data_IF_833746274923
#
_entry.id   IF_833746274923
#
_cell.length_a   1.000
_cell.length_b   1.000
_cell.length_c   1.000
_cell.angle_alpha   90.00
_cell.angle_beta   90.00
_cell.angle_gamma   90.00
#
_symmetry.space_group_name_H-M   'P 1'
#
loop_
_entity.id
_entity.type
_entity.pdbx_description
1 polymer ?
#
# COMPACT_ATOMS: atom_id res chain seq x y z
N UNK A 1 -7.49 4.82 3.32
CA UNK A 1 -7.83 6.65 2.96
C UNK A 1 -5.53 6.79 1.46
N UNK A 2 -4.94 6.46 1.80
CA UNK A 2 -3.88 6.83 1.20
C UNK A 2 -3.66 6.16 -0.10
N UNK A 3 -3.77 4.52 0.55
CA UNK A 3 -3.38 3.59 -1.00
C UNK A 3 -4.91 3.70 -1.72
N UNK A 4 -6.62 3.69 -1.20
CA UNK A 4 -7.27 4.18 -2.17
C UNK A 4 -7.08 5.36 -2.83
N UNK A 5 -6.46 6.39 -2.20
CA UNK A 5 -6.19 7.53 -3.33
C UNK A 5 -5.56 7.38 -4.41
N UNK A 6 -4.29 6.24 -3.81
CA UNK A 6 -2.94 5.46 -5.22
C UNK A 6 -3.87 5.03 -5.95
N UNK A 7 -5.10 4.01 -5.62
CA UNK A 7 -5.39 3.02 -6.34
C UNK A 7 -6.47 3.79 -7.62
N UNK A 8 -6.75 4.86 -7.03
CA UNK A 8 -8.04 5.75 -7.81
C UNK A 8 -7.32 6.38 -9.01
N UNK A 9 -5.93 6.73 -8.64
CA UNK A 9 -5.31 7.49 -9.47
C UNK A 9 -4.88 6.75 -10.59
N UNK A 10 -4.03 5.56 -10.01
CA UNK A 10 -3.70 4.46 -10.98
C UNK A 10 -4.09 4.00 -12.05
N UNK A 11 -5.50 3.74 -11.54
CA UNK A 11 -6.63 2.75 -12.52
C UNK A 11 -7.48 4.12 -13.57
N UNK A 12 -7.51 5.47 -12.91
CA UNK A 12 -7.78 6.36 -14.30
C UNK A 12 -6.43 6.86 -14.70
N UNK A 13 -5.43 6.68 -14.67
CA UNK A 13 -4.62 6.71 -15.38
C UNK A 13 -4.24 5.75 -16.51
N UNK A 14 -4.69 3.96 -16.18
CA UNK A 14 -4.87 3.39 -17.31
C UNK A 14 -6.07 3.37 -17.77
N UNK A 15 -7.51 3.73 -17.58
CA UNK A 15 -8.51 4.27 -17.70
C UNK A 15 -8.42 5.01 -19.29
N UNK A 16 -7.92 6.29 -18.93
CA UNK A 16 -7.63 7.01 -19.76
C UNK A 16 -6.45 7.09 -20.80
N UNK A 17 -5.39 6.43 -20.52
CA UNK A 17 -4.44 5.71 -21.98
C UNK A 17 -5.27 4.81 -22.54
N UNK A 18 -5.94 3.68 -22.29
CA UNK A 18 -6.91 2.71 -23.06
C UNK A 18 -8.20 3.60 -23.27
N UNK A 19 -8.29 5.01 -23.18
CA UNK A 19 -9.71 5.30 -23.74
C UNK A 19 -9.75 5.44 -25.05
N UNK A 20 -11.19 4.77 -25.50
CA UNK A 20 -11.51 4.70 -27.21
C UNK A 20 -12.01 5.78 -27.55
N UNK A 21 -11.44 6.11 -28.68
CA UNK A 21 -11.95 7.77 -28.73
C UNK A 21 -13.10 7.96 -29.62
N UNK A 22 -13.29 6.22 -30.41
CA UNK A 22 -14.52 6.12 -31.11
C UNK A 22 -15.88 6.28 -30.72
N UNK A 23 -15.79 5.78 -29.07
CA UNK A 23 -16.89 6.21 -27.86
C UNK A 23 -17.63 7.13 -27.57
N UNK A 24 -16.23 8.40 -28.57
CA UNK A 24 -16.56 9.87 -28.05
C UNK A 24 -17.92 10.40 -29.02
N UNK A 25 -18.92 10.57 -28.49
CA UNK A 25 -19.66 11.16 -29.26
C UNK A 25 -19.08 12.34 -30.51
N UNK A 26 -18.92 13.65 -29.62
CA UNK A 26 -18.91 14.91 -29.87
C UNK A 26 -17.33 15.07 -28.74
N UNK A 27 -16.17 15.87 -30.01
CA UNK A 27 -15.17 16.50 -29.21
C UNK A 27 -15.67 17.99 -28.97
N UNK A 28 -15.80 18.24 -27.92
CA UNK A 28 -16.14 19.57 -27.99
C UNK A 28 -14.71 20.75 -27.15
N UNK A 29 -14.49 21.42 -27.10
CA UNK A 29 -13.35 21.95 -26.45
C UNK A 29 -13.63 21.88 -25.32
N UNK A 30 -12.21 21.18 -24.60
CA UNK A 30 -12.06 20.65 -22.91
C UNK A 30 -12.90 18.97 -23.13
N UNK A 31 -12.96 18.40 -23.84
CA UNK A 31 -13.72 17.11 -23.86
C UNK A 31 -12.36 16.00 -22.94
N UNK A 32 -11.71 16.11 -23.17
CA UNK A 32 -10.74 15.34 -22.25
C UNK A 32 -10.66 15.28 -20.68
N UNK A 33 -10.63 16.94 -20.47
CA UNK A 33 -11.03 17.36 -18.77
C UNK A 33 -12.43 16.95 -18.42
N UNK A 34 -13.20 16.35 -19.09
CA UNK A 34 -14.14 15.80 -18.86
C UNK A 34 -14.48 14.50 -18.69
N UNK A 35 -13.91 13.72 -19.53
CA UNK A 35 -13.55 12.69 -19.71
C UNK A 35 -13.04 12.00 -18.54
N UNK A 36 -11.18 12.86 -18.60
CA UNK A 36 -10.36 12.61 -16.88
C UNK A 36 -11.58 13.07 -16.00
N UNK A 37 -12.03 13.66 -15.47
CA UNK A 37 -13.10 13.86 -14.70
C UNK A 37 -13.91 12.55 -14.36
N UNK A 38 -14.59 12.10 -15.62
CA UNK A 38 -15.95 11.49 -15.26
C UNK A 38 -14.97 10.35 -14.97
N UNK A 39 -13.69 9.49 -15.33
CA UNK A 39 -13.13 8.36 -15.39
C UNK A 39 -12.74 8.44 -13.66
N UNK A 40 -12.05 9.46 -13.09
CA UNK A 40 -11.73 10.03 -11.87
C UNK A 40 -12.79 9.76 -10.95
N UNK A 41 -14.02 9.93 -11.06
CA UNK A 41 -15.05 9.61 -10.80
C UNK A 41 -15.64 8.17 -10.45
N UNK A 42 -15.42 7.75 -11.10
CA UNK A 42 -15.88 6.40 -11.55
C UNK A 42 -14.86 5.94 -10.49
N UNK A 43 -13.58 5.66 -10.81
CA UNK A 43 -12.89 5.14 -10.11
C UNK A 43 -12.41 5.29 -8.61
N UNK A 44 -13.00 6.68 -8.01
CA UNK A 44 -13.06 7.17 -6.62
C UNK A 44 -14.20 6.41 -6.16
N UNK A 45 -15.61 6.15 -6.62
CA UNK A 45 -16.45 5.44 -5.59
C UNK A 45 -16.20 4.02 -5.45
N UNK A 46 -15.52 3.85 -7.38
CA UNK A 46 -15.47 1.98 -6.64
C UNK A 46 -14.14 1.40 -5.23
N UNK A 47 -13.31 2.56 -4.74
CA UNK A 47 -12.28 2.85 -4.32
C UNK A 47 -12.75 3.08 -2.71
N UNK A 48 -13.90 3.88 -2.85
CA UNK A 48 -15.01 4.28 -1.76
C UNK A 48 -15.74 2.91 -1.05
N UNK A 49 -16.00 1.94 -2.48
CA UNK A 49 -17.22 0.88 -2.18
C UNK A 49 -15.85 -0.58 -1.67
N UNK A 50 -15.17 -0.13 -2.12
CA UNK A 50 -13.68 -1.82 -1.17
C UNK A 50 -13.60 -1.32 -0.13
N UNK A 51 -13.27 0.05 -0.46
CA UNK A 51 -12.80 0.93 1.24
C UNK A 51 -13.70 0.53 2.60
N UNK A 52 -15.03 0.49 2.04
CA UNK A 52 -16.10 0.70 2.75
C UNK A 52 -16.56 -1.03 3.17
N UNK A 53 -15.94 -1.72 2.59
CA UNK A 53 -16.33 -3.18 2.78
C UNK A 53 -15.49 -3.77 3.86
N UNK A 54 -14.20 -3.20 3.55
CA UNK A 54 -13.81 -3.46 4.95
C UNK A 54 -13.77 -3.14 6.26
N UNK A 55 -13.39 -4.40 6.85
CA UNK A 55 -14.38 -4.10 8.71
C UNK A 55 -13.66 -3.33 9.45
N UNK A 56 -12.15 -3.50 8.85
CA UNK A 56 -11.33 -2.36 10.21
C UNK A 56 -11.36 -0.54 9.22
N UNK A 57 -11.86 -0.94 8.44
CA UNK A 57 -11.54 0.59 8.03
C UNK A 57 -11.95 1.61 8.45
N UNK A 58 -11.66 2.69 8.89
CA UNK A 58 -12.10 4.28 9.61
C UNK A 58 -13.00 4.79 8.46
N UNK A 59 -13.56 6.00 8.69
CA UNK A 59 -14.23 6.93 7.34
C UNK A 59 -13.64 6.98 6.55
N UNK A 60 -14.34 6.96 5.52
CA UNK A 60 -13.93 7.19 3.88
C UNK A 60 -13.74 8.87 4.05
N UNK A 61 -12.96 9.57 3.23
CA UNK A 61 -12.37 10.82 3.35
C UNK A 61 -13.24 11.51 2.09
N UNK A 62 -14.05 12.10 2.12
CA UNK A 62 -14.50 12.31 0.89
C UNK A 62 -13.50 14.27 0.41
N UNK A 63 -13.16 14.85 1.36
CA UNK A 63 -12.28 15.67 1.34
C UNK A 63 -10.95 15.56 0.74
N UNK A 64 -10.64 14.30 0.62
CA UNK A 64 -9.32 13.68 -0.08
C UNK A 64 -9.44 13.76 -1.90
N UNK A 65 -10.72 14.06 -2.65
CA UNK A 65 -11.17 13.97 -4.09
C UNK A 65 -10.30 14.98 -4.76
N UNK A 66 -10.28 16.25 -3.85
CA UNK A 66 -9.57 17.08 -4.90
C UNK A 66 -7.81 16.61 -5.01
N UNK A 67 -7.67 16.16 -4.03
CA UNK A 67 -5.88 15.39 -3.81
C UNK A 67 -6.12 14.51 -4.91
N UNK A 68 -6.89 13.82 -5.15
CA UNK A 68 -6.82 12.49 -6.22
C UNK A 68 -6.94 13.37 -7.46
N UNK A 69 -7.29 14.49 -7.80
CA UNK A 69 -7.29 15.24 -8.74
C UNK A 69 -6.49 15.83 -9.20
N UNK A 70 -5.80 16.08 -8.45
CA UNK A 70 -4.31 17.15 -8.44
C UNK A 70 -3.60 16.09 -8.98
N UNK A 71 -3.48 14.95 -8.33
CA UNK A 71 -2.46 13.54 -8.89
C UNK A 71 -2.49 12.77 -9.68
N UNK A 72 -3.93 13.21 -10.23
CA UNK A 72 -4.03 12.60 -11.92
C UNK A 72 -4.09 13.56 -12.59
N UNK A 73 -4.16 14.62 -13.01
CA UNK A 73 -3.76 16.03 -13.47
C UNK A 73 -2.46 16.04 -13.73
N UNK A 74 -1.04 15.86 -12.71
CA UNK A 74 -0.23 15.83 -12.25
C UNK A 74 0.34 14.22 -13.40
N UNK A 75 0.09 13.16 -12.95
CA UNK A 75 0.00 11.85 -14.22
C UNK A 75 -0.07 12.93 -15.46
N UNK A 76 -0.94 12.62 -15.65
CA UNK A 76 -1.10 13.59 -16.89
C UNK A 76 -0.31 14.59 -17.68
N UNK A 77 0.09 14.99 -16.58
CA UNK A 77 1.04 16.33 -17.44
C UNK A 77 2.45 16.01 -17.63
N UNK A 78 2.93 14.74 -16.89
CA UNK A 78 4.42 14.22 -16.18
C UNK A 78 4.27 12.99 -18.23
N UNK A 79 3.20 12.88 -18.18
CA UNK A 79 3.00 11.95 -19.79
C UNK A 79 2.84 12.96 -20.93
N UNK A 80 2.42 14.08 -20.87
CA UNK A 80 2.47 15.21 -21.72
C UNK A 80 4.03 15.28 -22.00
N UNK A 81 4.70 15.22 -21.06
CA UNK A 81 6.25 15.88 -21.35
C UNK A 81 6.87 14.88 -22.47
N UNK A 82 6.81 13.70 -22.35
CA UNK A 82 7.04 12.56 -22.77
C UNK A 82 6.68 12.33 -24.50
N UNK A 83 5.68 13.53 -24.87
CA UNK A 83 5.48 13.73 -26.42
C UNK A 83 5.73 15.20 -26.41
N UNK A 84 5.72 15.27 -28.02
CA UNK A 84 5.90 16.67 -28.53
C UNK A 84 4.85 17.47 -28.20
N UNK A 85 3.61 17.31 -27.44
CA UNK A 85 2.24 17.97 -27.37
C UNK A 85 2.43 18.48 -25.84
N UNK A 86 3.87 18.32 -24.88
CA UNK A 86 4.12 18.83 -23.66
C UNK A 86 3.45 20.67 -23.31
N UNK A 87 3.28 21.67 -24.10
CA UNK A 87 3.18 22.41 -24.00
C UNK A 87 1.91 23.56 -24.02
N UNK A 88 1.12 22.13 -24.06
CA UNK A 88 -0.70 22.57 -24.26
C UNK A 88 -1.49 22.25 -22.97
N UNK A 89 -2.41 22.98 -22.93
CA UNK A 89 -3.25 22.79 -21.96
C UNK A 89 -4.11 22.10 -21.85
N UNK A 90 -4.15 21.01 -21.41
CA UNK A 90 -5.88 20.00 -21.62
C UNK A 90 -6.69 20.45 -21.49
N UNK A 91 -7.24 21.59 -21.59
CA UNK A 91 -8.47 22.28 -22.36
C UNK A 91 -8.10 22.12 -23.78
N UNK A 92 -7.15 22.32 -24.82
CA UNK A 92 -6.54 22.10 -26.01
C UNK A 92 -6.40 21.19 -26.78
N UNK A 93 -6.06 20.18 -26.00
CA UNK A 93 -5.64 18.90 -26.89
C UNK A 93 -7.05 18.47 -27.44
N UNK A 94 -6.74 17.76 -28.93
CA UNK A 94 -7.20 17.74 -29.85
C UNK A 94 -7.11 16.16 -29.99
N UNK A 95 -8.42 15.39 -30.65
CA UNK A 95 -8.59 13.64 -30.08
C UNK A 95 -7.23 13.35 -30.94
N UNK A 96 -6.55 13.84 -32.25
CA UNK A 96 -5.35 13.14 -32.88
C UNK A 96 -4.17 13.69 -31.91
N UNK A 97 -3.90 14.41 -31.36
CA UNK A 97 -3.08 14.48 -30.30
C UNK A 97 -3.18 14.01 -29.35
N UNK A 98 -4.69 13.44 -28.80
CA UNK A 98 -4.31 12.39 -27.72
C UNK A 98 -4.10 11.03 -28.51
N UNK A 99 -4.52 10.62 -29.74
CA UNK A 99 -3.94 9.37 -30.08
C UNK A 99 -2.57 8.90 -30.56
N UNK A 100 -1.74 10.61 -30.83
CA UNK A 100 -0.56 10.71 -30.39
C UNK A 100 0.04 10.25 -29.66
N UNK A 101 -0.18 10.89 -27.85
CA UNK A 101 -0.05 10.24 -26.79
C UNK A 101 -0.50 9.14 -26.52
N UNK A 102 -1.27 8.28 -27.02
CA UNK A 102 -1.46 6.85 -26.95
C UNK A 102 -0.90 6.22 -26.99
N UNK A 103 -0.47 6.08 -28.71
CA UNK A 103 0.62 5.57 -29.51
C UNK A 103 1.82 5.64 -28.89
N UNK A 104 2.86 6.34 -27.77
CA UNK A 104 3.46 5.99 -27.45
C UNK A 104 3.48 5.09 -25.92
N UNK A 105 2.35 4.83 -25.57
CA UNK A 105 2.32 3.96 -24.58
C UNK A 105 2.13 2.30 -24.79
N UNK A 106 3.22 1.56 -24.94
CA UNK A 106 3.30 0.45 -25.03
C UNK A 106 2.55 -1.01 -24.25
N UNK A 107 2.52 -0.46 -23.10
CA UNK A 107 1.49 -1.23 -21.88
C UNK A 107 1.46 -0.16 -20.88
N UNK A 108 0.59 -0.57 -20.17
CA UNK A 108 -0.08 0.08 -19.04
C UNK A 108 -0.79 -1.10 -18.13
N UNK A 109 -0.16 -0.88 -16.85
CA UNK A 109 -0.88 -1.94 -15.62
C UNK A 109 -0.49 -3.53 -16.48
N UNK A 110 0.39 -3.08 -16.84
CA UNK A 110 0.90 -4.92 -16.92
C UNK A 110 1.74 -5.77 -16.58
N UNK A 111 1.56 -6.70 -16.64
CA UNK A 111 2.45 -7.79 -15.50
C UNK A 111 3.46 -8.06 -16.00
N UNK A 112 4.46 -8.35 -15.73
CA UNK A 112 5.44 -8.63 -16.14
C UNK A 112 6.19 -9.51 -15.22
N UNK A 113 6.59 -11.08 -15.97
CA UNK A 113 7.13 -12.15 -15.08
C UNK A 113 8.30 -12.95 -16.41
N UNK A 114 9.23 -13.40 -15.04
CA UNK A 114 10.36 -14.24 -15.46
C UNK A 114 10.36 -15.20 -16.30
N UNK A 115 10.68 -15.56 -16.99
CA UNK A 115 10.47 -17.24 -18.01
C UNK A 115 10.14 -17.89 -16.61
N UNK A 116 10.98 -18.42 -15.58
CA UNK A 116 10.38 -19.24 -14.26
C UNK A 116 9.19 -19.21 -13.32
N UNK A 117 8.68 -17.67 -13.57
CA UNK A 117 7.59 -17.51 -13.17
C UNK A 117 7.51 -17.29 -11.44
N UNK A 118 9.05 -17.34 -11.20
CA UNK A 118 9.63 -16.86 -9.84
C UNK A 118 9.33 -15.18 -9.71
N UNK A 119 9.93 -14.11 -10.33
CA UNK A 119 9.56 -13.13 -10.23
C UNK A 119 8.37 -12.68 -10.92
N UNK A 120 7.35 -11.63 -10.58
CA UNK A 120 5.86 -10.78 -11.05
C UNK A 120 6.48 -9.76 -10.33
N UNK A 121 6.10 -8.94 -11.62
CA UNK A 121 5.84 -7.24 -11.32
C UNK A 121 4.46 -6.55 -11.68
N UNK A 122 4.04 -5.64 -11.38
CA UNK A 122 3.36 -5.35 -12.33
C UNK A 122 3.74 -3.30 -12.74
N UNK A 123 3.86 -3.12 -14.00
CA UNK A 123 4.06 -1.86 -14.31
C UNK A 123 3.13 -1.39 -14.46
N UNK A 124 3.50 0.02 -14.19
CA UNK A 124 2.17 0.69 -14.78
C UNK A 124 2.02 1.53 -15.53
N UNK A 125 3.52 1.71 -16.72
CA UNK A 125 3.36 2.36 -18.02
C UNK A 125 4.64 2.08 -18.49
N UNK A 126 4.38 1.65 -19.84
CA UNK A 126 5.94 0.93 -20.21
C UNK A 126 6.07 2.15 -21.95
N UNK A 127 6.30 2.49 -22.10
CA UNK A 127 6.50 4.07 -22.95
C UNK A 127 7.57 4.11 -24.47
N UNK A 128 7.38 4.29 -25.07
CA UNK A 128 8.21 4.39 -26.56
C UNK A 128 9.16 6.07 -25.72
N UNK A 129 10.52 6.07 -25.98
CA UNK A 129 11.08 7.31 -25.59
C UNK A 129 11.18 8.04 -27.19
N UNK A 130 10.54 8.80 -27.40
CA UNK A 130 10.19 9.84 -28.47
C UNK A 130 12.09 11.14 -28.82
N UNK A 131 12.65 10.96 -27.60
CA UNK A 131 13.40 12.33 -27.48
C UNK A 131 14.90 11.70 -27.53
N UNK A 132 14.81 10.14 -27.62
CA UNK A 132 16.13 9.47 -27.64
C UNK A 132 16.53 9.44 -29.43
N UNK A 133 17.66 9.32 -29.46
CA UNK A 133 18.16 9.22 -30.91
C UNK A 133 18.31 7.95 -31.65
N UNK A 134 17.77 6.89 -30.31
CA UNK A 134 17.47 5.67 -31.12
C UNK A 134 16.17 5.08 -30.79
N UNK A 135 15.48 4.74 -32.16
CA UNK A 135 13.63 4.54 -32.22
C UNK A 135 13.57 3.54 -31.00
N UNK A 136 14.42 2.60 -31.03
CA UNK A 136 14.17 1.21 -30.14
C UNK A 136 14.25 1.68 -28.47
N UNK A 137 14.38 2.79 -27.86
CA UNK A 137 14.82 3.12 -26.81
C UNK A 137 13.02 2.95 -25.82
N UNK A 138 12.65 2.44 -24.92
CA UNK A 138 11.88 2.32 -23.99
C UNK A 138 12.01 2.96 -22.73
N UNK A 139 11.25 3.19 -21.57
CA UNK A 139 11.08 4.05 -20.22
C UNK A 139 9.83 3.15 -19.67
N UNK A 140 9.98 2.73 -18.75
CA UNK A 140 9.74 2.06 -17.67
C UNK A 140 9.28 3.04 -16.60
N UNK A 141 8.04 3.48 -16.16
CA UNK A 141 7.99 4.37 -15.38
C UNK A 141 6.50 4.07 -14.17
N UNK A 142 7.02 4.41 -12.84
CA UNK A 142 5.97 4.14 -11.77
C UNK A 142 5.75 5.58 -11.36
N UNK A 143 4.54 5.06 -11.49
CA UNK A 143 3.24 6.23 -10.64
C UNK A 143 3.59 6.39 -9.07
N UNK A 144 4.25 7.62 -8.61
CA UNK A 144 4.00 7.54 -7.15
C UNK A 144 3.44 8.96 -6.94
N UNK A 145 2.35 8.56 -5.76
CA UNK A 145 0.66 9.37 -5.87
C UNK A 145 1.06 10.12 -4.47
N UNK A 146 2.21 9.42 -3.71
CA UNK A 146 2.86 9.38 -2.12
C UNK A 146 3.78 11.05 -2.19
N UNK A 147 3.76 11.62 -1.18
CA UNK A 147 4.91 12.58 -1.40
C UNK A 147 5.87 12.12 -1.89
N UNK A 148 6.70 13.32 -2.53
CA UNK A 148 8.03 13.62 -3.32
C UNK A 148 9.28 13.03 -2.46
N UNK A 149 10.50 12.27 -2.57
CA UNK A 149 11.54 12.57 -1.38
C UNK A 149 12.07 13.70 -1.23
N UNK A 150 12.87 13.94 -0.15
CA UNK A 150 13.05 15.35 -0.17
C UNK A 150 14.90 15.38 -0.44
N UNK A 151 15.72 14.37 -0.57
CA UNK A 151 16.45 14.61 -1.54
C UNK A 151 16.76 13.15 -2.45
N UNK A 152 16.83 12.02 -2.24
CA UNK A 152 17.07 10.52 -3.13
C UNK A 152 16.14 9.88 -2.81
N UNK A 153 15.66 9.07 -4.05
CA UNK A 153 14.94 8.48 -4.02
C UNK A 153 14.91 7.67 -2.99
N UNK A 154 13.68 6.63 -2.54
CA UNK A 154 13.95 5.59 -1.32
C UNK A 154 14.70 4.39 -2.04
N UNK A 155 15.30 3.68 -1.62
CA UNK A 155 16.00 2.16 -2.09
C UNK A 155 15.08 1.15 -2.79
N UNK A 156 14.10 1.20 -1.89
CA UNK A 156 12.70 0.11 -2.12
C UNK A 156 12.28 0.74 -4.14
N UNK A 157 12.05 1.80 -3.89
CA UNK A 157 11.84 2.01 -5.57
C UNK A 157 12.69 1.88 -6.32
N UNK A 158 13.78 2.74 -5.84
CA UNK A 158 14.92 1.84 -7.31
C UNK A 158 14.77 0.59 -7.11
N UNK A 159 14.97 -0.40 -6.43
CA UNK A 159 15.24 -1.97 -6.98
C UNK A 159 13.65 -2.01 -7.51
N UNK A 160 12.75 -1.56 -6.84
CA UNK A 160 11.92 -1.96 -7.81
C UNK A 160 11.70 -1.04 -9.32
N UNK A 161 11.96 -0.44 -9.81
CA UNK A 161 12.56 0.54 -10.97
C UNK A 161 13.23 -0.79 -11.77
N UNK A 162 14.34 -0.75 -10.91
CA UNK A 162 15.51 -1.60 -11.46
C UNK A 162 14.99 -3.00 -12.48
N UNK A 163 14.41 -3.60 -10.96
CA UNK A 163 13.30 -4.92 -11.45
C UNK A 163 13.06 -4.95 -12.92
N UNK A 164 12.11 -3.90 -12.59
CA UNK A 164 11.01 -3.94 -13.68
C UNK A 164 11.68 -3.58 -15.21
N UNK A 165 12.24 -2.56 -15.68
CA UNK A 165 13.83 -2.43 -16.44
C UNK A 165 14.32 -3.80 -16.61
N UNK A 166 14.91 -4.87 -15.61
CA UNK A 166 15.83 -6.07 -16.26
C UNK A 166 14.65 -7.04 -16.76
N UNK A 167 13.18 -6.86 -16.12
CA UNK A 167 12.28 -7.73 -16.91
C UNK A 167 11.97 -8.13 -18.43
N UNK A 168 11.87 -5.98 -18.50
CA UNK A 168 11.49 -5.65 -19.60
C UNK A 168 12.64 -6.35 -20.50
N UNK A 169 13.92 -5.24 -20.58
CA UNK A 169 14.82 -5.92 -20.95
C UNK A 169 15.28 -7.74 -21.16
N UNK A 170 14.68 -8.53 -20.45
CA UNK A 170 14.58 -9.92 -20.46
C UNK A 170 13.77 -10.09 -21.43
N UNK A 171 12.28 -10.02 -21.55
CA UNK A 171 11.60 -10.37 -22.25
C UNK A 171 11.50 -9.39 -23.97
N UNK A 172 12.20 -8.49 -23.73
CA UNK A 172 12.55 -7.92 -25.31
C UNK A 172 13.89 -7.72 -25.64
N UNK A 173 14.85 -9.06 -26.01
CA UNK A 173 16.24 -8.67 -26.10
C UNK A 173 16.72 -7.95 -27.48
N UNK A 174 15.43 -7.01 -28.21
CA UNK A 174 16.17 -6.06 -29.81
C UNK A 174 15.44 -5.34 -29.15
N UNK A 175 15.16 -4.89 -27.80
CA UNK A 175 14.91 -3.27 -27.51
C UNK A 175 17.21 -3.02 -27.01
N UNK A 176 17.22 -1.52 -27.74
CA UNK A 176 18.37 -1.28 -27.22
C UNK A 176 18.64 -0.69 -26.30
N UNK A 177 17.73 0.64 -25.64
CA UNK A 177 17.84 0.87 -24.52
C UNK A 177 16.55 1.06 -23.90
N UNK A 178 16.56 0.42 -21.83
CA UNK A 178 15.48 0.80 -21.14
C UNK A 178 15.98 2.16 -20.61
N UNK A 179 15.14 3.05 -19.87
CA UNK A 179 15.20 3.83 -18.59
C UNK A 179 14.33 3.30 -18.08
N UNK A 180 14.87 3.88 -16.37
CA UNK A 180 13.63 3.81 -15.29
C UNK A 180 13.09 4.68 -14.50
N UNK A 181 12.56 5.35 -14.46
CA UNK A 181 11.57 6.65 -13.96
C UNK A 181 10.67 6.01 -12.88
N UNK A 182 10.63 7.30 -11.92
CA UNK A 182 10.02 7.24 -10.79
C UNK A 182 9.26 8.71 -10.93
N UNK A 183 7.96 8.76 -11.30
CA UNK A 183 7.12 9.92 -11.60
C UNK A 183 6.17 10.37 -9.99
N UNK A 184 6.34 11.36 -9.63
CA UNK A 184 5.87 11.81 -8.57
C UNK A 184 4.45 12.54 -9.42
N UNK A 185 3.31 12.87 -9.06
CA UNK A 185 2.46 13.38 -9.81
C UNK A 185 1.79 14.17 -8.69
N UNK A 186 2.51 14.39 -7.44
CA UNK A 186 2.00 15.31 -6.43
C UNK A 186 2.52 16.84 -7.34
N UNK A 187 3.97 16.68 -7.52
CA UNK A 187 4.71 17.58 -7.85
C UNK A 187 5.29 17.76 -9.04
N UNK A 188 4.81 17.11 -10.21
CA UNK A 188 4.93 16.54 -11.63
C UNK A 188 6.12 16.46 -11.54
N UNK A 189 7.27 15.74 -10.62
CA UNK A 189 8.82 15.53 -10.89
C UNK A 189 8.72 13.98 -11.22
N UNK A 190 9.94 14.18 -11.91
CA UNK A 190 10.20 12.92 -12.60
C UNK A 190 11.73 12.51 -12.20
N UNK A 191 12.08 11.26 -11.69
CA UNK A 191 13.44 10.80 -10.89
C UNK A 191 14.16 9.28 -11.87
N UNK A 192 14.95 9.99 -12.67
CA UNK A 192 15.70 8.79 -12.96
C UNK A 192 16.15 7.74 -12.10
N UNK A 193 16.22 6.40 -12.70
CA UNK A 193 16.79 5.19 -11.79
C UNK A 193 17.86 4.67 -13.10
N UNK A 194 19.70 5.01 -12.36
CA UNK A 194 20.35 4.39 -12.68
C UNK A 194 20.95 3.11 -11.96
N UNK A 195 21.56 2.62 -12.80
CA UNK A 195 22.09 1.34 -11.96
C UNK A 195 22.19 -0.10 -12.67
N UNK A 196 23.26 -0.67 -11.75
CA UNK A 196 23.33 -2.18 -12.48
C UNK A 196 22.30 -2.91 -12.69
N UNK A 197 21.88 -4.26 -13.34
CA UNK A 197 20.97 -4.84 -13.24
C UNK A 197 20.65 -5.80 -12.03
N UNK A 198 19.60 -6.07 -11.75
CA UNK A 198 19.67 -6.42 -10.77
C UNK A 198 18.54 -7.79 -10.26
N UNK A 199 18.72 -8.44 -11.37
CA UNK A 199 17.62 -9.24 -11.76
C UNK A 199 18.30 -11.08 -11.00
N UNK A 200 19.60 -11.09 -11.08
CA UNK A 200 20.37 -12.14 -10.16
C UNK A 200 20.27 -11.98 -8.96
N UNK A 201 20.41 -10.76 -8.54
CA UNK A 201 19.95 -10.41 -6.74
C UNK A 201 18.62 -10.93 -6.63
N UNK A 202 18.06 -10.49 -7.60
CA UNK A 202 16.02 -11.15 -7.08
C UNK A 202 15.83 -12.43 -6.81
N UNK A 203 16.60 -13.17 -7.71
CA UNK A 203 16.82 -14.48 -7.98
C UNK A 203 17.38 -15.07 -6.43
N UNK A 204 18.56 -14.46 -6.14
CA UNK A 204 19.19 -14.96 -4.87
C UNK A 204 17.57 -14.55 -3.60
N UNK A 205 17.59 -13.21 -3.87
CA UNK A 205 16.35 -13.09 -2.57
C UNK A 205 15.45 -14.08 -2.91
N UNK A 206 14.89 -14.37 -4.03
CA UNK A 206 13.82 -15.15 -4.11
C UNK A 206 13.99 -16.92 -3.72
N UNK A 207 15.28 -17.36 -3.45
CA UNK A 207 16.27 -18.89 -3.07
C UNK A 207 15.58 -18.62 -1.73
N UNK A 208 16.02 -17.26 -0.99
CA UNK A 208 16.27 -17.30 0.36
C UNK A 208 14.91 -17.44 0.71
N UNK A 209 13.99 -16.98 0.42
CA UNK A 209 12.37 -16.24 0.73
C UNK A 209 11.31 -17.98 0.03
N UNK A 210 11.97 -18.62 -0.57
CA UNK A 210 11.47 -19.70 -1.24
C UNK A 210 10.30 -20.80 0.00
N UNK A 211 9.25 -21.18 -0.24
CA UNK A 211 8.31 -22.03 0.33
C UNK A 211 9.77 -23.40 0.88
N UNK A 212 9.50 -23.47 2.38
CA UNK A 212 10.55 -24.95 2.69
C UNK A 212 9.34 -25.87 3.43
N UNK A 213 9.69 -26.44 3.89
CA UNK A 213 8.53 -27.80 4.80
C UNK A 213 8.44 -27.02 5.96
N UNK A 214 9.75 -26.39 6.40
CA UNK A 214 9.39 -25.79 7.96
C UNK A 214 9.85 -23.86 7.58
N UNK A 215 8.86 -23.42 8.81
CA UNK A 215 8.33 -22.22 8.12
C UNK A 215 9.94 -21.52 8.30
N UNK A 216 10.12 -20.26 7.53
CA UNK A 216 10.77 -19.62 8.20
C UNK A 216 11.18 -18.69 8.86
N UNK A 217 11.69 -18.95 9.86
CA UNK A 217 12.42 -18.22 11.12
C UNK A 217 11.90 -16.85 11.15
N UNK A 218 11.22 -16.13 11.76
CA UNK A 218 10.26 -14.76 11.93
C UNK A 218 12.15 -13.54 12.10
N UNK A 219 11.92 -12.42 11.42
CA UNK A 219 12.99 -11.44 11.56
C UNK A 219 12.45 -10.48 11.99
N UNK A 220 12.17 -10.17 13.58
CA UNK A 220 11.42 -9.01 13.96
C UNK A 220 11.97 -7.80 13.72
N UNK A 221 11.25 -6.70 13.26
CA UNK A 221 12.39 -5.55 13.38
C UNK A 221 11.18 -4.39 13.54
N UNK A 222 11.28 -2.85 14.32
CA UNK A 222 10.47 -2.28 14.06
C UNK A 222 9.62 -1.62 12.83
N UNK A 223 10.24 -1.61 12.10
CA UNK A 223 9.75 -1.41 10.75
C UNK A 223 8.72 -2.51 10.15
N UNK A 224 9.35 -4.18 10.09
CA UNK A 224 8.42 -4.85 9.71
C UNK A 224 7.23 -5.54 10.78
N UNK A 225 7.61 -5.31 11.44
CA UNK A 225 6.58 -5.47 12.79
C UNK A 225 5.37 -4.28 12.43
N UNK A 226 5.43 -3.36 12.27
CA UNK A 226 4.50 -2.35 12.39
C UNK A 226 2.87 -2.86 12.00
N UNK A 227 3.30 -3.18 10.75
CA UNK A 227 1.74 -3.50 9.66
C UNK A 227 1.84 -5.23 9.69
N UNK A 228 3.12 -5.59 10.59
CA UNK A 228 2.46 -6.89 10.01
C UNK A 228 1.39 -7.56 10.75
N UNK A 229 0.73 -8.42 10.19
CA UNK A 229 -0.93 -9.28 10.49
C UNK A 229 -0.73 -9.93 11.30
N UNK A 230 0.15 -10.79 11.56
CA UNK A 230 0.26 -12.19 12.44
C UNK A 230 1.05 -11.42 13.38
N UNK A 231 1.51 -10.31 13.75
CA UNK A 231 2.43 -9.94 14.98
C UNK A 231 1.83 -10.26 16.42
N UNK A 232 0.76 -10.58 16.54
CA UNK A 232 -0.56 -10.69 17.79
C UNK A 232 -0.23 -12.44 18.04
N UNK A 233 0.40 -12.97 17.26
CA UNK A 233 1.03 -14.42 17.60
C UNK A 233 1.92 -14.80 17.00
N UNK A 234 2.64 -14.09 17.07
CA UNK A 234 4.45 -14.05 16.48
C UNK A 234 5.21 -14.18 17.96
N UNK A 235 5.80 -15.41 18.08
CA UNK A 235 6.37 -15.61 19.17
C UNK A 235 7.79 -14.76 19.45
N UNK A 236 8.26 -14.28 18.10
CA UNK A 236 9.46 -13.87 18.39
C UNK A 236 9.44 -12.23 18.46
N UNK A 237 8.38 -11.91 17.74
CA UNK A 237 7.75 -10.33 17.82
C UNK A 237 8.05 -10.15 20.03
N UNK A 238 7.25 -10.95 20.08
CA UNK A 238 6.78 -10.99 21.91
C UNK A 238 7.97 -11.44 22.08
N UNK A 239 8.67 -12.07 21.97
CA UNK A 239 10.49 -12.10 22.53
C UNK A 239 11.21 -10.96 22.76
N UNK A 240 11.08 -10.32 21.48
CA UNK A 240 11.75 -8.71 21.06
C UNK A 240 11.29 -7.62 21.83
N UNK A 241 9.65 -8.01 21.74
CA UNK A 241 9.57 -6.75 22.83
C UNK A 241 9.99 -7.45 24.26
N UNK A 242 9.92 -8.42 24.76
CA UNK A 242 10.43 -8.76 26.26
C UNK A 242 12.17 -8.17 26.30
N UNK A 243 12.72 -8.35 25.05
CA UNK A 243 14.00 -8.13 25.37
C UNK A 243 14.56 -6.87 25.34
N UNK A 244 13.65 -6.08 25.15
CA UNK A 244 13.77 -4.36 24.80
C UNK A 244 14.47 -4.32 23.40
N UNK A 245 14.43 -5.19 22.55
CA UNK A 245 14.35 -5.23 20.99
C UNK A 245 13.78 -4.22 20.23
N UNK A 246 12.20 -4.33 20.74
CA UNK A 246 11.26 -3.83 19.94
C UNK A 246 10.69 -2.75 20.68
N UNK A 247 10.53 -1.45 20.90
CA UNK A 247 9.83 -0.56 21.72
C UNK A 247 8.38 -0.53 21.49
N UNK A 248 8.04 -0.61 22.21
CA UNK A 248 6.27 -0.12 22.51
C UNK A 248 5.90 1.38 21.50
N UNK A 249 4.99 1.14 20.86
CA UNK A 249 4.88 2.39 19.98
C UNK A 249 4.31 3.72 20.87
N UNK A 250 4.87 4.61 20.54
CA UNK A 250 5.13 5.99 21.47
C UNK A 250 3.55 6.43 21.45
N UNK A 251 2.94 6.39 20.82
CA UNK A 251 1.80 6.75 20.60
C UNK A 251 0.35 5.53 20.49
N UNK A 252 0.63 4.78 20.03
CA UNK A 252 -0.39 3.32 19.44
C UNK A 252 0.58 2.36 20.27
N UNK A 253 0.04 1.42 21.01
CA UNK A 253 0.49 -0.15 21.85
C UNK A 253 -0.68 -0.98 21.34
N UNK A 254 0.22 -2.07 21.10
CA UNK A 254 -0.18 -3.12 21.23
C UNK A 254 0.25 -4.26 22.39
N UNK A 255 -1.15 -4.92 22.91
CA UNK A 255 -1.47 -5.79 24.32
C UNK A 255 -2.15 -6.87 24.38
N UNK A 256 -1.65 -7.55 24.96
CA UNK A 256 -2.64 -9.08 25.11
C UNK A 256 -2.92 -8.68 26.66
N UNK A 257 -3.82 -9.12 26.48
CA UNK A 257 -4.56 -8.60 27.71
C UNK A 257 -5.47 -9.43 28.37
N UNK A 258 -6.16 -9.16 29.52
CA UNK A 258 -7.29 -9.60 30.41
C UNK A 258 -8.04 -8.58 30.81
N UNK A 259 -9.68 -8.96 30.40
CA UNK A 259 -10.69 -7.51 30.56
C UNK A 259 -10.89 -8.46 32.07
N UNK A 260 -10.67 -7.34 33.03
CA UNK A 260 -11.53 -7.58 34.54
C UNK A 260 -12.51 -6.72 34.62
N UNK A 261 -12.68 -5.67 33.66
CA UNK A 261 -14.21 -5.22 34.36
C UNK A 261 -14.60 -4.37 32.73
N UNK A 262 -15.74 -4.45 32.80
CA UNK A 262 -16.45 -3.22 31.84
C UNK A 262 -17.61 -1.88 32.27
N UNK A 263 -17.88 -1.36 31.93
CA UNK A 263 -18.61 -0.77 31.65
C UNK A 263 -19.44 -0.30 30.95
N UNK A 264 -20.05 -1.11 30.26
CA UNK A 264 -20.86 -0.88 28.92
C UNK A 264 -21.88 0.61 28.57
N UNK A 265 -21.91 1.40 29.88
CA UNK A 265 -22.69 2.69 29.04
C UNK A 265 -21.49 3.55 28.82
N UNK A 266 -20.74 3.23 30.15
CA UNK A 266 -19.53 4.67 29.62
C UNK A 266 -17.88 4.29 28.68
N UNK A 267 -18.54 3.01 28.46
CA UNK A 267 -17.23 2.24 27.59
C UNK A 267 -15.90 2.41 28.61
N UNK A 268 -16.00 2.57 29.78
CA UNK A 268 -14.90 2.57 30.77
C UNK A 268 -15.05 0.72 31.10
N UNK A 269 -12.73 0.32 30.81
CA UNK A 269 -12.63 -0.64 30.77
C UNK A 269 -11.34 -0.71 31.80
N UNK A 270 -11.05 -1.75 32.54
CA UNK A 270 -9.98 -2.12 33.39
C UNK A 270 -9.53 -3.62 32.65
N UNK A 271 -8.12 -3.73 32.08
CA UNK A 271 -7.49 -4.35 32.00
C UNK A 271 -6.27 -4.67 32.38
N UNK A 272 -5.87 -6.25 32.38
CA UNK A 272 -4.88 -6.76 32.70
C UNK A 272 -3.50 -7.04 32.16
N UNK A 273 -2.74 -6.62 32.00
CA UNK A 273 -1.18 -6.95 30.82
C UNK A 273 -1.31 -8.70 31.19
N UNK A 274 -1.42 -9.44 30.39
CA UNK A 274 -0.84 -10.67 30.10
C UNK A 274 0.01 -10.91 28.94
N UNK A 275 1.02 -10.39 28.94
CA UNK A 275 1.80 -11.00 27.56
C UNK A 275 2.29 -12.03 27.39
N UNK A 276 2.45 -12.66 26.25
CA UNK A 276 3.03 -14.50 26.18
C UNK A 276 4.48 -13.99 26.65
N UNK A 277 4.80 -15.31 27.48
CA UNK A 277 6.52 -15.12 27.71
C UNK A 277 7.34 -16.06 26.98
N UNK A 278 6.43 -17.14 26.19
CA UNK A 278 7.21 -18.40 25.71
C UNK A 278 6.51 -18.67 24.18
N UNK A 279 6.96 -19.89 23.25
CA UNK A 279 6.44 -20.39 22.36
C UNK A 279 5.21 -20.76 21.94
N UNK A 280 4.67 -21.37 23.05
CA UNK A 280 3.51 -22.04 23.58
C UNK A 280 2.59 -21.04 24.18
N UNK A 281 3.02 -20.28 24.07
CA UNK A 281 1.62 -18.80 24.50
C UNK A 281 1.44 -19.16 26.17
N UNK A 282 2.44 -19.38 26.81
CA UNK A 282 2.14 -19.02 28.41
C UNK A 282 2.11 -17.43 28.29
N UNK A 283 0.77 -17.16 29.35
CA UNK A 283 1.00 -15.87 29.48
C UNK A 283 1.75 -15.52 30.90
N UNK A 284 2.38 -14.28 31.00
CA UNK A 284 3.11 -14.05 31.95
C UNK A 284 2.01 -13.52 33.15
N UNK A 285 1.95 -13.58 34.18
CA UNK A 285 0.74 -13.03 35.42
C UNK A 285 1.75 -11.79 35.80
N UNK A 286 0.99 -11.00 35.20
CA UNK A 286 1.24 -9.44 35.53
C UNK A 286 0.23 -8.73 36.61
N UNK A 287 0.32 -8.37 37.64
CA UNK A 287 -0.55 -7.11 38.21
C UNK A 287 -0.75 -5.86 37.58
N UNK A 288 0.26 -5.86 36.48
CA UNK A 288 -0.24 -4.57 35.81
C UNK A 288 -1.31 -4.44 35.24
N UNK A 289 -2.01 -3.50 35.56
CA UNK A 289 -3.68 -2.78 35.46
C UNK A 289 -3.20 -1.78 35.17
N UNK A 290 -4.49 -1.42 33.89
CA UNK A 290 -4.55 0.05 33.33
C UNK A 290 -6.21 -0.06 32.46
N UNK A 291 -6.43 1.21 32.90
CA UNK A 291 -7.82 2.07 32.79
C UNK A 291 -8.06 1.74 30.74
N UNK A 292 -8.85 1.93 30.11
CA UNK A 292 -9.34 1.96 28.85
C UNK A 292 -10.63 2.69 29.00
N UNK A 293 -10.74 3.45 27.61
CA UNK A 293 -11.92 4.06 26.82
C UNK A 293 -12.31 3.19 26.12
N UNK A 294 -13.00 2.70 25.64
CA UNK A 294 -14.01 2.26 24.59
C UNK A 294 -15.11 3.06 23.45
N UNK A 295 -15.06 3.78 22.42
CA UNK A 295 -15.79 4.20 21.72
C UNK A 295 -16.20 3.39 20.46
N UNK A 296 -17.15 3.86 20.02
CA UNK A 296 -17.81 3.04 18.66
C UNK A 296 -17.55 1.69 18.77
N UNK A 297 -16.72 1.27 16.92
CA UNK A 297 -16.28 0.00 16.50
C UNK A 297 -15.45 -0.84 18.01
N UNK A 298 -14.92 -0.46 18.73
CA UNK A 298 -14.19 -1.46 19.82
C UNK A 298 -14.98 -1.15 21.23
N UNK A 299 -16.05 -0.39 21.14
CA UNK A 299 -17.05 -0.76 22.55
C UNK A 299 -18.13 -2.21 22.14
N UNK A 300 -18.32 -1.85 20.47
CA UNK A 300 -18.99 -3.24 19.91
C UNK A 300 -18.44 -4.09 19.60
N UNK A 301 -17.04 -4.38 19.40
CA UNK A 301 -16.06 -5.41 19.22
C UNK A 301 -15.94 -6.56 20.57
N UNK A 302 -15.73 -5.67 22.00
CA UNK A 302 -15.71 -6.08 23.11
C UNK A 302 -17.40 -6.78 23.57
N UNK A 303 -18.31 -6.25 23.07
CA UNK A 303 -19.68 -6.40 23.45
C UNK A 303 -19.83 -8.13 23.09
N UNK A 304 -19.42 -7.90 21.66
CA UNK A 304 -19.27 -9.23 20.42
C UNK A 304 -18.64 -10.64 21.43
N UNK A 305 -17.58 -10.11 21.96
CA UNK A 305 -16.69 -11.03 22.10
C UNK A 305 -17.26 -11.82 23.53
N UNK A 306 -17.65 -10.79 24.84
CA UNK A 306 -18.48 -10.91 26.03
C UNK A 306 -19.44 -11.80 25.54
N UNK A 307 -20.43 -11.57 24.72
CA UNK A 307 -21.67 -12.01 24.46
C UNK A 307 -21.69 -13.69 23.86
N UNK A 308 -20.85 -13.76 22.69
CA UNK A 308 -20.41 -15.16 22.79
C UNK A 308 -19.38 -16.35 23.38
N UNK A 309 -19.53 -15.83 25.19
CA UNK A 309 -19.04 -16.18 26.04
C UNK A 309 -17.29 -16.59 26.42
N UNK A 310 -16.85 -16.08 25.17
CA UNK A 310 -15.36 -16.17 25.25
C UNK A 310 -14.60 -15.14 26.50
N UNK A 311 -14.12 -16.22 26.83
CA UNK A 311 -13.29 -15.42 28.38
C UNK A 311 -12.06 -15.15 28.08
N UNK A 312 -11.25 -15.64 27.20
CA UNK A 312 -10.04 -15.95 27.20
C UNK A 312 -9.37 -14.39 27.36
N UNK A 313 -7.66 -14.48 27.04
CA UNK A 313 -6.95 -13.41 26.79
C UNK A 313 -7.44 -12.38 25.50
N UNK A 314 -7.25 -11.41 25.56
CA UNK A 314 -7.54 -10.42 24.25
C UNK A 314 -6.43 -9.89 23.32
N UNK A 315 -6.12 -9.82 22.48
CA UNK A 315 -5.33 -8.92 21.46
C UNK A 315 -5.81 -7.43 21.43
N UNK A 316 -5.28 -6.27 22.24
CA UNK A 316 -5.50 -4.92 21.55
C UNK A 316 -4.98 -4.98 20.60
N UNK A 317 -5.18 -4.66 19.40
CA UNK A 317 -4.31 -3.76 18.47
C UNK A 317 -4.80 -2.14 18.63
N UNK A 318 -3.34 -1.50 17.80
CA UNK A 318 -3.57 0.01 17.85
C UNK A 318 -4.35 0.99 19.17
N UNK A 319 -3.79 0.23 20.10
CA UNK A 319 -4.72 1.45 21.54
C UNK A 319 -3.77 2.84 21.66
N UNK A 320 -4.25 3.84 21.27
CA UNK A 320 -3.56 5.11 21.81
C UNK A 320 -3.40 5.39 22.78
N UNK A 321 -2.47 5.62 23.41
CA UNK A 321 -1.86 5.81 25.07
C UNK A 321 -1.87 7.56 24.83
N UNK A 322 -2.83 7.68 26.39
CA UNK A 322 -2.76 9.25 26.35
C UNK A 322 -2.78 8.72 28.07
N UNK A 323 -1.63 10.22 28.79
CA UNK A 323 -1.51 9.32 29.76
C UNK A 323 -1.28 8.06 30.39
N UNK A 324 -1.96 7.23 31.27
CA UNK A 324 -2.30 6.25 31.94
C UNK A 324 -3.10 5.55 31.49
N UNK A 325 -3.87 6.22 30.38
CA UNK A 325 -5.48 5.54 29.82
C UNK A 325 -4.87 5.34 28.51
N UNK A 326 -5.51 3.94 27.97
CA UNK A 326 -5.83 3.29 26.92
C UNK A 326 -7.11 4.06 25.69
N UNK A 327 -6.95 4.36 24.51
CA UNK A 327 -8.17 5.13 24.05
C UNK A 327 -8.37 3.90 23.09
N UNK A 328 -9.44 3.60 22.86
CA UNK A 328 -10.13 2.81 22.06
C UNK A 328 -10.79 2.83 20.82
N UNK A 329 -10.70 2.82 19.52
CA UNK A 329 -12.50 3.50 18.78
C UNK A 329 -12.33 2.46 17.65
N UNK A 330 -12.82 3.39 16.41
CA UNK A 330 -12.99 2.75 15.09
C UNK A 330 -11.33 1.65 14.73
N UNK A 331 -9.91 2.63 14.92
CA UNK A 331 -9.01 2.55 14.67
C UNK A 331 -8.45 1.20 15.60
N UNK A 332 -8.98 0.85 16.55
CA UNK A 332 -8.71 0.07 17.34
C UNK A 332 -9.04 -2.19 16.47
N UNK A 333 -8.17 -2.74 17.35
CA UNK A 333 -8.68 -4.22 16.89
C UNK A 333 -8.61 -4.49 18.24
N UNK A 334 -9.60 -5.43 18.46
CA UNK A 334 -9.62 -6.21 19.42
C UNK A 334 -10.37 -7.91 19.47
N UNK A 335 -9.32 -8.73 19.59
CA UNK A 335 -9.40 -9.94 19.04
C UNK A 335 -9.25 -11.23 20.48
N UNK A 336 -10.46 -11.93 20.46
CA UNK A 336 -10.05 -13.47 21.14
C UNK A 336 -8.32 -13.57 20.82
N UNK A 337 -7.39 -13.99 21.70
CA UNK A 337 -5.97 -14.32 21.63
C UNK A 337 -6.08 -15.79 21.96
N UNK A 338 -5.35 -16.56 20.78
CA UNK A 338 -4.45 -17.94 21.45
C UNK A 338 -3.43 -18.32 20.85
N UNK A 339 -2.39 -18.82 21.52
CA UNK A 339 -1.03 -19.11 21.12
C UNK A 339 -1.54 -20.01 19.69
N UNK A 340 -0.73 -19.66 18.53
CA UNK A 340 -0.31 -20.65 17.71
C UNK A 340 -0.13 -21.96 18.06
N UNK A 341 -1.29 -22.75 18.00
CA UNK A 341 -1.11 -24.23 18.05
C UNK A 341 0.68 -24.78 17.95
N UNK A 342 1.79 -24.96 18.82
CA UNK A 342 2.45 -25.99 18.44
C UNK A 342 2.28 -27.26 17.21
N UNK A 343 2.07 -27.20 16.19
CA UNK A 343 1.80 -28.34 15.53
C UNK A 343 2.11 -29.87 16.10
N UNK A 344 1.80 -30.40 17.29
CA UNK A 344 1.96 -31.37 18.30
C UNK A 344 0.75 -31.91 18.55
N UNK A 345 -0.23 -32.72 17.32
CA UNK A 345 -0.71 -33.82 17.54
C UNK A 345 -0.30 -34.83 15.98
#
# INVERSE_FOLDING_TARGET
MAASLGSAIHNSLEDICNLDLSSIGNFENGWLSESMKSILKKNWEIEREHFLSAPRHPRWKEDQFPKARAGFIGAIQILFSKTRVSSKDLSGITPEEWEEIQSIVIANEATLSSECGRLIGRLDLLLVDLFSENSDTWTVADLKTGNPPKSDLNEKVIRQLSLYRDLVVYDNPNVTSIHAEAWYSANKTIYSVDGPPVLNQAFEAWELTRPTTEPLPASPSQESCAFCEWKAWCPSWWAGRRDGMLLPGQLFRDEVVRLVRLDEISGAALFERAPPVDEDGELASSDHRFGAILKDGALDQIRQIISSGEQGPLFIGSGRVSGSVMHLGDWSEILPWEPLLSSNS
#
